data_IF_590284396242
#
_entry.id   IF_590284396242
#
_cell.length_a   1.000
_cell.length_b   1.000
_cell.length_c   1.000
_cell.angle_alpha   90.00
_cell.angle_beta   90.00
_cell.angle_gamma   90.00
#
_symmetry.space_group_name_H-M   'P 1'
#
loop_
_entity.id
_entity.type
_entity.pdbx_description
1 polymer ?
#
# COMPACT_ATOMS: atom_id res chain seq x y z
N UNK A 1 6.55 15.20 8.72
CA UNK A 1 6.73 16.10 6.99
C UNK A 1 5.20 15.66 5.76
N UNK A 2 4.86 16.83 5.33
CA UNK A 2 3.83 16.42 4.35
C UNK A 2 5.10 16.44 2.73
N UNK A 3 4.13 15.47 2.10
CA UNK A 3 5.13 15.21 0.72
C UNK A 3 4.36 15.51 -0.26
N UNK A 4 3.37 15.89 -0.15
CA UNK A 4 1.76 15.96 -1.42
C UNK A 4 1.64 17.64 -0.46
N UNK A 5 1.47 18.81 -1.14
CA UNK A 5 1.38 19.59 -0.64
C UNK A 5 0.11 20.59 -1.04
N UNK A 6 0.41 20.46 -2.43
CA UNK A 6 -1.25 20.87 -3.32
C UNK A 6 -1.66 19.78 -4.31
N UNK A 7 -2.30 20.02 -5.23
CA UNK A 7 -3.45 19.25 -6.17
C UNK A 7 -2.23 19.04 -7.08
N UNK A 8 -1.57 19.80 -7.88
CA UNK A 8 -0.37 19.16 -8.58
C UNK A 8 -0.01 18.40 -8.29
N UNK A 9 0.86 18.38 -6.72
CA UNK A 9 1.56 17.39 -6.43
C UNK A 9 1.41 15.93 -6.69
N UNK A 10 0.08 16.15 -6.30
CA UNK A 10 -0.75 14.16 -6.19
C UNK A 10 -0.69 14.10 -7.34
N UNK A 11 -1.67 14.76 -8.68
CA UNK A 11 -1.75 14.83 -10.20
C UNK A 11 -0.72 14.16 -10.68
N UNK A 12 1.04 14.91 -10.21
CA UNK A 12 2.00 14.57 -11.26
C UNK A 12 2.44 13.34 -10.19
N UNK A 13 2.43 12.63 -8.98
CA UNK A 13 2.58 11.66 -8.94
C UNK A 13 1.67 10.46 -9.07
N UNK A 14 0.66 11.03 -9.32
CA UNK A 14 -0.63 10.00 -10.11
C UNK A 14 -0.38 9.52 -11.50
N UNK A 15 0.40 10.77 -12.19
CA UNK A 15 0.98 10.49 -13.93
C UNK A 15 1.92 9.68 -13.85
N UNK A 16 3.21 9.81 -12.51
CA UNK A 16 4.08 8.67 -12.12
C UNK A 16 3.60 7.45 -12.03
N UNK A 17 3.15 7.25 -10.92
CA UNK A 17 2.75 6.07 -10.87
C UNK A 17 1.94 5.52 -12.54
N UNK A 18 0.81 5.94 -13.18
CA UNK A 18 0.23 5.18 -14.33
C UNK A 18 1.93 4.61 -15.40
N UNK A 19 2.62 5.77 -15.56
CA UNK A 19 4.03 5.31 -16.69
C UNK A 19 4.54 4.54 -15.83
N UNK A 20 5.03 4.40 -14.32
CA UNK A 20 5.45 3.68 -13.71
C UNK A 20 4.89 2.13 -13.87
N UNK A 21 3.32 1.83 -13.46
CA UNK A 21 2.63 1.08 -13.63
C UNK A 21 2.67 0.03 -14.70
N UNK A 22 2.73 0.99 -16.72
CA UNK A 22 3.10 0.43 -17.59
C UNK A 22 4.00 -0.04 -17.53
N UNK A 23 5.48 0.83 -17.49
CA UNK A 23 6.30 0.36 -17.56
C UNK A 23 7.24 -0.62 -16.81
N UNK A 24 6.46 -1.24 -16.19
CA UNK A 24 7.14 -2.43 -15.43
C UNK A 24 6.07 -3.36 -14.91
N UNK A 25 5.09 -3.34 -16.34
CA UNK A 25 3.98 -4.38 -16.38
C UNK A 25 3.27 -5.03 -14.75
N UNK A 26 2.64 -3.78 -14.36
CA UNK A 26 2.37 -4.00 -12.64
C UNK A 26 0.90 -3.86 -12.37
N UNK A 27 0.06 -4.33 -12.09
CA UNK A 27 -1.27 -4.52 -12.33
C UNK A 27 -1.87 -3.79 -10.87
N UNK A 28 -2.57 -2.28 -10.67
CA UNK A 28 -2.84 -1.71 -9.91
C UNK A 28 -4.34 -1.88 -9.17
N UNK A 29 -4.38 -3.00 -7.88
CA UNK A 29 -5.56 -3.23 -7.46
C UNK A 29 -6.32 -1.79 -6.46
N UNK A 30 -5.26 -0.90 -6.03
CA UNK A 30 -5.74 -0.52 -4.87
C UNK A 30 -4.81 0.65 -4.74
N UNK A 31 -5.08 2.35 -4.45
CA UNK A 31 -4.11 2.70 -3.76
C UNK A 31 -4.73 4.32 -3.10
N UNK A 32 -4.38 4.58 -2.39
CA UNK A 32 -4.37 5.60 -1.70
C UNK A 32 -3.37 6.72 -1.61
N UNK A 33 -3.56 8.22 -1.96
CA UNK A 33 -2.20 8.73 -1.65
C UNK A 33 -2.75 9.50 -0.21
N UNK A 34 -1.70 9.72 0.62
CA UNK A 34 -2.40 10.75 1.85
C UNK A 34 -1.21 11.21 1.79
N UNK A 35 -1.43 13.08 2.65
CA UNK A 35 -0.29 13.97 2.68
C UNK A 35 1.03 13.70 2.99
N UNK A 36 0.87 12.97 3.52
CA UNK A 36 2.60 12.14 3.95
C UNK A 36 2.99 10.83 3.84
N UNK A 37 2.26 10.19 3.11
CA UNK A 37 2.72 8.64 3.05
C UNK A 37 2.10 8.36 1.84
N UNK A 38 1.82 6.86 0.76
CA UNK A 38 1.00 6.25 0.04
C UNK A 38 1.14 4.76 -0.05
N UNK A 39 -0.61 4.17 -0.05
CA UNK A 39 -0.52 2.88 0.28
C UNK A 39 -0.58 2.14 -1.18
N UNK A 40 -0.07 1.37 -1.74
CA UNK A 40 -0.81 0.61 -2.69
C UNK A 40 -1.06 -1.17 -2.55
N UNK A 41 -1.48 -1.44 -3.39
CA UNK A 41 -1.78 -3.05 -3.71
C UNK A 41 -1.43 -3.65 -5.26
N UNK A 42 -0.47 -3.94 -5.29
CA UNK A 42 -0.47 -4.28 -6.51
C UNK A 42 0.33 -5.73 -6.94
N UNK A 43 -0.15 -6.10 -7.80
CA UNK A 43 0.22 -7.39 -8.72
C UNK A 43 1.48 -7.00 -9.88
N UNK A 44 2.63 -7.23 -9.29
CA UNK A 44 3.95 -7.28 -10.27
C UNK A 44 4.24 -8.22 -11.36
N UNK A 45 4.27 -8.36 -12.40
CA UNK A 45 4.10 -9.79 -13.19
C UNK A 45 5.52 -10.57 -14.04
N UNK A 46 6.94 -8.73 -13.74
CA UNK A 46 7.54 -9.22 -13.95
C UNK A 46 8.65 -9.65 -12.51
N UNK A 47 9.96 -10.09 -13.08
CA UNK A 47 10.97 -10.26 -12.18
C UNK A 47 11.54 -9.19 -11.55
N UNK A 48 11.38 -8.97 -10.25
CA UNK A 48 12.19 -7.51 -9.70
C UNK A 48 11.57 -6.09 -9.93
N UNK A 49 10.38 -6.47 -10.69
CA UNK A 49 9.38 -4.95 -11.40
C UNK A 49 8.99 -4.16 -10.17
N UNK A 50 8.51 -5.03 -9.42
CA UNK A 50 8.29 -3.80 -7.94
C UNK A 50 9.45 -3.08 -7.54
N UNK A 51 10.45 -3.76 -7.60
CA UNK A 51 12.09 -3.10 -7.13
C UNK A 51 12.11 -2.01 -7.84
N UNK A 52 12.37 -2.13 -9.19
CA UNK A 52 12.27 -0.96 -10.33
C UNK A 52 11.10 -0.01 -10.67
N UNK A 53 10.11 -0.40 -10.47
CA UNK A 53 8.82 0.40 -10.11
C UNK A 53 8.76 1.52 -8.80
N UNK A 54 9.37 1.11 -7.97
CA UNK A 54 9.28 2.01 -6.79
C UNK A 54 10.26 2.79 -6.45
N UNK A 55 11.52 2.69 -6.88
CA UNK A 55 13.20 3.56 -6.95
C UNK A 55 12.61 4.23 -8.13
N UNK A 56 11.88 4.04 -9.34
CA UNK A 56 11.43 4.84 -10.50
C UNK A 56 10.73 5.92 -10.17
N UNK A 57 9.36 5.49 -9.64
CA UNK A 57 8.49 6.38 -9.08
C UNK A 57 9.08 7.11 -8.09
N UNK A 58 9.36 7.21 -7.25
CA UNK A 58 10.06 7.94 -5.93
C UNK A 58 11.05 8.60 -5.98
N UNK A 59 12.12 8.13 -6.43
CA UNK A 59 13.35 9.22 -7.35
C UNK A 59 12.48 10.36 -8.62
N UNK A 60 11.85 9.76 -9.55
CA UNK A 60 11.33 11.15 -10.39
C UNK A 60 10.53 11.93 -9.69
N UNK A 61 9.50 11.57 -8.25
CA UNK A 61 8.48 12.67 -7.88
C UNK A 61 9.48 13.51 -6.75
N UNK A 62 11.07 12.76 -6.25
CA UNK A 62 12.10 13.42 -5.63
C UNK A 62 12.60 14.49 -6.24
N UNK A 63 12.74 14.43 -7.65
CA UNK A 63 13.21 15.46 -8.61
C UNK A 63 12.10 16.30 -8.77
N UNK A 64 11.08 15.98 -9.24
CA UNK A 64 9.80 16.71 -9.19
C UNK A 64 9.69 17.60 -8.14
N UNK A 65 9.24 17.34 -7.01
CA UNK A 65 9.30 18.23 -5.50
C UNK A 65 10.40 19.35 -5.56
N UNK A 66 11.74 18.71 -5.38
CA UNK A 66 12.82 19.76 -5.32
C UNK A 66 12.64 20.74 -6.02
N UNK A 67 12.61 20.47 -7.48
CA UNK A 67 12.75 21.63 -8.59
C UNK A 67 11.07 22.18 -8.65
N UNK A 68 10.33 22.00 -8.02
CA UNK A 68 9.10 22.74 -7.87
C UNK A 68 9.34 23.89 -6.09
N UNK A 69 10.16 23.24 -5.43
CA UNK A 69 10.02 23.56 -4.12
C UNK A 69 11.64 24.48 -4.18
N UNK A 70 12.16 24.26 -4.65
CA UNK A 70 13.61 25.17 -5.01
C UNK A 70 14.52 24.61 -3.34
N UNK A 71 14.13 23.02 -3.29
CA UNK A 71 14.84 22.85 -1.90
C UNK A 71 15.92 21.27 -2.37
N UNK A 72 16.60 20.92 -1.38
CA UNK A 72 17.14 19.31 -1.72
C UNK A 72 17.27 19.00 -0.33
N UNK A 73 17.59 17.58 -0.26
CA UNK A 73 17.42 16.84 0.51
C UNK A 73 16.89 15.55 0.49
N UNK A 74 16.07 14.42 1.43
CA UNK A 74 15.49 13.55 1.48
C UNK A 74 14.08 14.17 1.77
N UNK A 75 13.27 13.54 0.88
CA UNK A 75 11.79 13.68 1.17
C UNK A 75 11.04 12.08 1.82
N UNK A 76 11.24 11.24 1.51
CA UNK A 76 11.19 9.78 2.11
C UNK A 76 12.41 9.34 3.36
N UNK A 77 11.24 8.87 4.14
CA UNK A 77 11.82 8.81 5.47
C UNK A 77 12.49 7.05 5.36
N UNK A 78 12.37 6.65 4.66
CA UNK A 78 13.42 5.21 4.22
C UNK A 78 12.82 4.72 3.10
N UNK A 79 13.44 3.26 2.95
CA UNK A 79 13.14 2.73 2.04
C UNK A 79 11.60 2.02 2.23
N UNK A 80 10.58 1.71 0.89
CA UNK A 80 9.53 1.26 1.02
C UNK A 80 9.12 0.13 1.52
N UNK A 81 8.06 0.00 2.34
CA UNK A 81 7.46 -0.94 2.77
C UNK A 81 6.91 -2.32 2.45
N UNK A 82 7.41 -3.55 2.20
CA UNK A 82 6.24 -4.47 1.03
C UNK A 82 5.87 -5.71 2.30
N UNK A 83 4.97 -6.59 1.74
CA UNK A 83 4.40 -7.61 2.21
C UNK A 83 3.38 -8.61 1.36
N UNK A 84 3.85 -10.05 1.22
CA UNK A 84 2.47 -10.41 0.65
C UNK A 84 1.08 -10.63 0.73
N UNK A 85 0.39 -11.07 0.12
CA UNK A 85 -0.61 -11.21 0.81
C UNK A 85 -1.40 -12.31 0.31
N UNK A 86 -2.25 -13.16 0.83
CA UNK A 86 -3.36 -13.98 0.20
C UNK A 86 -4.47 -13.48 -0.33
N UNK A 87 -4.22 -14.37 -1.50
CA UNK A 87 -6.00 -13.96 -2.20
C UNK A 87 -6.67 -14.59 -1.64
N UNK A 88 -8.26 -14.27 -1.91
CA UNK A 88 -9.58 -14.51 -0.96
C UNK A 88 -9.80 -12.99 0.08
N UNK A 89 -9.82 -13.75 1.37
CA UNK A 89 -10.58 -12.29 2.20
C UNK A 89 -9.57 -11.76 2.68
N UNK A 90 -8.35 -12.22 2.71
CA UNK A 90 -7.00 -11.44 3.26
C UNK A 90 -7.00 -10.31 1.84
N UNK A 91 -7.09 -10.45 0.75
CA UNK A 91 -6.82 -9.49 -0.38
C UNK A 91 -7.92 -8.23 -0.24
N UNK A 92 -9.30 -8.53 0.14
CA UNK A 92 -10.58 -7.81 0.51
C UNK A 92 -10.36 -6.91 1.37
N UNK A 93 -9.45 -7.72 2.92
CA UNK A 93 -9.12 -7.31 3.84
C UNK A 93 -7.99 -6.18 3.68
N UNK A 94 -7.06 -6.12 3.18
CA UNK A 94 -5.99 -5.12 2.43
C UNK A 94 -6.77 -3.98 1.55
N UNK A 95 -7.83 -4.10 0.71
CA UNK A 95 -8.41 -3.70 -0.34
C UNK A 95 -8.60 -2.27 0.13
N UNK A 96 -10.28 -3.06 1.53
CA UNK A 96 -10.90 -1.78 2.27
C UNK A 96 -9.92 -1.19 3.32
N UNK A 97 -8.36 -2.21 3.79
CA UNK A 97 -8.22 -1.36 4.56
C UNK A 97 -6.95 0.03 3.80
N UNK A 98 -7.13 -0.18 2.76
CA UNK A 98 -6.00 1.05 1.89
C UNK A 98 -7.37 2.24 1.25
N UNK A 99 -8.03 1.64 0.76
CA UNK A 99 -9.57 2.31 0.97
C UNK A 99 -10.35 3.49 1.77
N UNK A 100 -10.43 2.59 2.70
CA UNK A 100 -10.42 3.40 4.02
C UNK A 100 -9.16 4.50 5.08
N UNK A 101 -8.08 4.49 4.40
CA UNK A 101 -7.57 4.93 4.89
C UNK A 101 -7.60 6.51 4.91
N UNK A 102 -7.78 7.26 4.38
CA UNK A 102 -8.22 8.51 4.37
C UNK A 102 -9.54 8.93 5.27
N UNK A 103 -10.60 8.01 5.21
CA UNK A 103 -11.24 8.15 5.92
C UNK A 103 -11.33 8.38 7.58
N UNK A 104 -10.47 7.14 7.83
CA UNK A 104 -9.69 6.87 8.91
C UNK A 104 -8.53 7.78 9.79
N UNK A 105 -8.27 8.49 8.82
CA UNK A 105 -7.54 9.97 9.12
C UNK A 105 -8.18 10.95 9.27
N UNK A 106 -9.14 11.05 9.23
CA UNK A 106 -10.36 12.08 9.12
C UNK A 106 -9.49 12.90 7.91
N UNK A 107 -9.30 12.87 7.07
CA UNK A 107 -8.74 13.44 5.84
C UNK A 107 -10.57 13.33 4.87
N UNK A 108 -11.25 13.19 4.95
CA UNK A 108 -12.61 12.99 4.12
C UNK A 108 -13.84 12.56 5.03
N UNK A 109 -15.28 13.26 4.88
CA UNK A 109 -16.73 12.43 5.16
C UNK A 109 -16.42 11.18 4.56
N UNK A 110 -16.80 10.66 3.56
CA UNK A 110 -16.70 9.46 3.53
C UNK A 110 -15.64 8.61 2.54
N UNK A 111 -15.34 7.39 2.81
CA UNK A 111 -14.07 7.20 2.00
C UNK A 111 -14.17 7.22 0.06
N UNK A 112 -15.48 7.61 -0.41
CA UNK A 112 -14.98 7.92 -1.66
C UNK A 112 -14.68 9.57 -2.09
N UNK A 113 -14.65 10.37 -0.99
CA UNK A 113 -14.68 11.86 -1.28
C UNK A 113 -13.48 12.17 -1.09
N UNK A 114 -12.24 11.15 -0.78
CA UNK A 114 -10.59 11.72 -0.35
C UNK A 114 -10.57 10.98 -2.67
N UNK A 115 -10.43 12.10 -3.13
CA UNK A 115 -9.95 12.11 -4.75
C UNK A 115 -8.79 11.36 -4.83
N UNK A 116 -7.94 11.29 -4.28
CA UNK A 116 -6.54 10.64 -4.23
C UNK A 116 -6.49 9.60 -4.04
N UNK A 117 -7.61 8.68 -3.73
CA UNK A 117 -8.14 7.26 -3.43
C UNK A 117 -8.70 6.92 -4.38
N UNK A 118 -8.30 5.17 -4.45
CA UNK A 118 -8.75 4.23 -5.60
C UNK A 118 -10.55 3.70 -5.37
N UNK A 119 -10.87 4.47 -4.30
CA UNK A 119 -12.27 3.65 -4.15
C UNK A 119 -13.38 5.54 -5.25
N UNK A 120 -12.57 6.30 -4.52
CA UNK A 120 -13.53 7.49 -5.62
C UNK A 120 -13.23 7.51 -7.22
N UNK A 121 -12.04 6.85 -7.52
CA UNK A 121 -11.75 6.38 -8.65
C UNK A 121 -12.30 5.13 -9.21
N UNK A 122 -12.83 4.16 -8.37
CA UNK A 122 -14.26 3.24 -8.68
C UNK A 122 -15.23 3.81 -8.63
N UNK A 123 -16.26 5.22 -7.85
CA UNK A 123 -16.85 5.43 -7.71
C UNK A 123 -17.63 6.25 -8.59
N UNK A 124 -16.26 7.07 -9.13
CA UNK A 124 -16.92 8.33 -10.12
C UNK A 124 -16.69 8.12 -11.67
N UNK A 125 -15.41 6.63 -11.68
CA UNK A 125 -14.11 6.87 -12.90
C UNK A 125 -13.64 7.62 -13.17
N UNK A 126 -13.13 8.21 -12.31
CA UNK A 126 -12.20 9.54 -12.67
C UNK A 126 -10.94 9.45 -13.08
N UNK A 127 -10.77 8.18 -13.32
CA UNK A 127 -9.07 8.08 -13.63
C UNK A 127 -9.17 6.02 -14.11
N UNK A 128 -8.80 5.67 -15.39
CA UNK A 128 -8.13 4.25 -15.45
C UNK A 128 -7.48 4.31 -14.97
N UNK A 129 -6.78 3.85 -14.42
CA UNK A 129 -5.68 3.47 -13.75
C UNK A 129 -5.96 1.76 -12.77
N UNK A 130 -6.79 1.59 -12.76
CA UNK A 130 -7.25 0.21 -11.76
C UNK A 130 -7.45 -0.67 -12.42
N UNK A 131 -6.99 -1.53 -12.26
CA UNK A 131 -7.13 -3.02 -12.82
C UNK A 131 -8.57 -3.63 -12.34
N UNK A 132 -9.18 -4.59 -12.87
CA UNK A 132 -10.04 -5.03 -12.29
C UNK A 132 -9.70 -5.95 -11.02
N UNK A 133 -10.61 -6.09 -9.83
CA UNK A 133 -10.23 -6.65 -8.56
C UNK A 133 -10.18 -8.10 -9.01
N UNK A 134 -9.36 -9.24 -8.12
CA UNK A 134 -9.74 -10.67 -8.44
C UNK A 134 -11.27 -11.24 -7.68
N UNK A 135 -11.82 -10.11 -7.57
CA UNK A 135 -13.66 -10.43 -6.54
C UNK A 135 -14.70 -9.61 -7.13
N UNK A 136 -15.52 -9.66 -6.95
CA UNK A 136 -17.02 -9.05 -6.91
C UNK A 136 -16.49 -8.37 -5.76
N UNK A 137 -17.11 -7.14 -6.00
CA UNK A 137 -17.36 -5.74 -5.19
C UNK A 137 -19.08 -5.31 -4.94
N UNK A 138 -19.18 -6.42 -4.52
CA UNK A 138 -21.14 -5.77 -3.91
C UNK A 138 -21.16 -5.00 -2.59
N UNK A 139 -22.07 -4.35 -2.79
CA UNK A 139 -21.93 -3.48 -1.48
C UNK A 139 -20.86 -2.25 -1.16
N UNK A 140 -19.42 -2.71 -1.98
CA UNK A 140 -18.43 -2.30 -1.61
C UNK A 140 -18.11 -1.03 -0.59
N UNK A 141 -18.53 0.11 -1.64
CA UNK A 141 -18.63 1.53 -0.93
C UNK A 141 -19.28 1.52 0.79
N UNK A 142 -20.33 0.91 0.79
CA UNK A 142 -20.46 1.11 2.29
C UNK A 142 -19.59 -0.04 3.03
N UNK A 143 -19.15 -1.39 2.78
CA UNK A 143 -18.44 -2.10 3.33
C UNK A 143 -17.00 -1.24 3.77
N UNK A 144 -16.80 -0.35 2.78
CA UNK A 144 -14.90 0.47 3.12
C UNK A 144 -15.63 1.18 4.17
N UNK A 145 -16.99 2.35 3.67
CA UNK A 145 -17.42 3.18 5.24
C UNK A 145 -17.75 3.07 6.28
N UNK A 146 -17.80 1.06 6.55
CA UNK A 146 -18.21 0.97 8.24
C UNK A 146 -16.85 1.37 8.92
N UNK A 147 -17.02 1.40 10.11
CA UNK A 147 -16.02 1.53 11.01
C UNK A 147 -14.96 -0.04 10.73
N UNK A 148 -13.91 0.31 11.34
CA UNK A 148 -13.16 -0.87 11.69
C UNK A 148 -12.53 -1.24 12.62
N UNK A 149 -12.75 -2.40 13.55
CA UNK A 149 -11.86 -2.61 14.67
C UNK A 149 -10.56 -2.25 14.58
N UNK A 150 -10.15 -1.82 15.80
CA UNK A 150 -8.77 -1.93 16.45
C UNK A 150 -8.03 -3.41 16.27
N UNK A 151 -8.23 -4.46 16.36
CA UNK A 151 -8.30 -5.29 16.19
C UNK A 151 -7.58 -6.07 14.81
N UNK A 152 -8.84 -5.21 13.98
CA UNK A 152 -8.73 -5.94 12.76
C UNK A 152 -7.41 -4.59 11.60
N UNK A 153 -7.08 -3.74 12.50
CA UNK A 153 -6.42 -2.82 11.73
C UNK A 153 -5.16 -3.17 12.25
N UNK A 154 -4.67 -3.82 13.63
CA UNK A 154 -3.67 -3.98 13.92
C UNK A 154 -3.03 -5.22 13.44
N UNK A 155 -3.93 -6.33 13.03
CA UNK A 155 -3.47 -7.79 11.85
C UNK A 155 -2.45 -6.65 10.72
N UNK A 156 -2.87 -6.16 10.66
CA UNK A 156 -2.88 -5.32 9.17
C UNK A 156 -0.83 -4.31 9.21
N UNK A 157 -1.02 -3.50 10.57
CA UNK A 157 -0.22 -2.35 10.85
C UNK A 157 0.69 -3.34 11.30
N UNK A 158 0.62 -4.59 11.87
CA UNK A 158 1.96 -5.44 11.91
C UNK A 158 2.32 -5.76 10.94
N UNK A 159 1.73 -6.28 10.08
CA UNK A 159 2.07 -7.19 8.54
C UNK A 159 2.93 -5.39 8.12
N UNK A 160 2.88 -4.56 7.95
CA UNK A 160 3.18 -3.08 7.63
C UNK A 160 4.51 -3.53 8.12
N UNK A 161 4.58 -3.15 9.53
CA UNK A 161 5.67 -2.81 10.22
C UNK A 161 6.45 -4.21 10.07
N UNK A 162 6.45 -5.45 10.42
CA UNK A 162 7.34 -6.35 10.35
C UNK A 162 8.01 -6.67 8.64
N UNK A 163 6.76 -6.15 7.77
CA UNK A 163 7.24 -6.96 6.83
C UNK A 163 6.70 -7.84 6.27
N UNK A 164 5.49 -8.56 7.19
CA UNK A 164 5.22 -10.20 7.39
C UNK A 164 4.17 -10.12 6.34
N UNK A 165 4.46 -11.21 5.67
CA UNK A 165 3.00 -11.72 4.71
C UNK A 165 1.77 -11.74 5.72
N UNK A 166 0.57 -11.60 5.04
CA UNK A 166 -0.54 -11.66 5.51
C UNK A 166 -1.45 -12.74 4.95
N UNK A 167 -1.87 -13.84 5.54
CA UNK A 167 -2.74 -14.91 5.19
C UNK A 167 -3.00 -16.09 6.20
N UNK A 168 -3.44 -16.98 5.41
CA UNK A 168 -4.02 -18.07 6.72
C UNK A 168 -2.36 -18.59 7.07
N UNK A 169 -2.48 -19.18 8.51
CA UNK A 169 -1.12 -19.89 9.00
C UNK A 169 -0.32 -20.62 8.38
N UNK A 170 -0.77 -21.56 7.46
CA UNK A 170 0.42 -22.61 6.51
C UNK A 170 0.87 -21.73 5.58
N UNK A 171 -0.30 -20.67 4.91
CA UNK A 171 -0.12 -19.96 3.51
C UNK A 171 1.28 -18.90 3.90
N UNK A 172 1.51 -18.03 5.48
CA UNK A 172 2.22 -17.46 5.44
C UNK A 172 3.44 -18.17 6.05
N UNK A 173 3.22 -18.98 6.28
CA UNK A 173 4.36 -20.07 6.82
C UNK A 173 5.40 -20.63 5.61
N UNK A 174 4.81 -21.02 5.06
CA UNK A 174 5.04 -21.56 3.32
C UNK A 174 5.84 -20.13 2.71
N UNK A 175 5.19 -18.79 2.69
CA UNK A 175 5.46 -18.18 1.81
C UNK A 175 7.16 -17.31 2.22
N UNK A 176 7.18 -17.78 3.86
CA UNK A 176 8.10 -16.86 5.03
C UNK A 176 9.21 -17.55 4.53
N UNK A 177 9.26 -18.86 4.30
CA UNK A 177 9.98 -19.79 4.07
C UNK A 177 10.33 -19.63 2.69
N UNK A 178 9.74 -19.56 1.99
CA UNK A 178 9.99 -19.73 -0.01
C UNK A 178 10.81 -18.24 -0.03
N UNK A 179 10.75 -17.42 0.59
CA UNK A 179 11.14 -15.85 0.37
C UNK A 179 12.68 -15.29 1.70
N UNK A 180 12.38 -16.71 2.29
CA UNK A 180 13.92 -16.32 3.60
C UNK A 180 12.69 -15.00 4.50
N UNK A 181 11.81 -15.05 4.69
CA UNK A 181 10.53 -14.22 5.46
C UNK A 181 10.35 -14.68 6.91
N UNK A 182 11.30 -15.84 7.14
CA UNK A 182 10.82 -16.27 8.60
C UNK A 182 11.08 -15.33 9.84
N UNK A 183 12.10 -14.35 9.96
CA UNK A 183 12.72 -13.60 10.81
C UNK A 183 11.18 -12.45 11.31
N UNK A 184 10.89 -12.31 10.12
CA UNK A 184 9.20 -11.41 10.04
C UNK A 184 8.25 -12.11 10.98
N UNK A 185 8.61 -13.50 11.08
CA UNK A 185 7.37 -13.93 12.25
C UNK A 185 7.85 -14.13 13.81
N UNK A 186 9.14 -13.99 13.85
CA UNK A 186 9.68 -14.10 15.20
C UNK A 186 8.75 -13.33 16.31
N UNK A 187 8.89 -13.76 17.76
CA UNK A 187 8.55 -12.72 18.92
C UNK A 187 10.21 -11.43 18.46
N UNK A 188 9.37 -10.43 18.85
CA UNK A 188 10.55 -9.31 19.31
C UNK A 188 11.22 -9.77 20.04
N UNK A 189 12.35 -9.50 20.40
CA UNK A 189 13.39 -9.37 21.40
C UNK A 189 14.93 -10.75 21.18
N UNK A 190 15.70 -10.73 21.91
CA UNK A 190 16.97 -11.71 21.80
C UNK A 190 16.14 -12.93 21.97
N UNK A 191 16.07 -14.07 21.05
CA UNK A 191 15.78 -15.56 21.23
C UNK A 191 16.05 -15.73 22.77
N UNK A 192 14.86 -16.75 23.55
CA UNK A 192 15.22 -17.29 25.22
C UNK A 192 16.13 -18.26 24.62
N UNK A 193 17.23 -17.88 25.64
CA UNK A 193 17.97 -19.52 25.74
C UNK A 193 17.15 -20.52 26.41
N UNK A 194 17.27 -21.66 25.47
CA UNK A 194 16.64 -22.69 25.89
C UNK A 194 17.95 -23.08 27.49
N UNK A 195 17.61 -22.96 27.83
CA UNK A 195 17.95 -23.74 29.05
C UNK A 195 18.29 -25.10 28.81
N UNK A 196 19.51 -25.38 28.29
CA UNK A 196 19.76 -27.14 28.13
C UNK A 196 19.71 -28.02 30.16
N UNK A 197 18.47 -28.93 29.85
CA UNK A 197 18.40 -29.64 31.02
C UNK A 197 19.86 -30.47 31.20
#
# INVERSE_FOLDING_TARGET
MQVFDDEDDYEYFLTLLKTGLEKENIELHAYCLMPNHFHLLIVPRGENSLSKFMQWVMTSYVRYYHKKNKTSGHIWQGRFKSFMVEQKHYYLTLLRYIEANALRANLSKTAQDWQYGSLAERTFKSRLLLHNPYMQLDDWINYVNTPQTQKELDKIRNSVNRQAPIGCKDWVIKIAQKYGLLSTLKAKGRPKHEKKL
#
